data_IF_356741308979
#
_entry.id   IF_356741308979
#
_cell.length_a   1.000
_cell.length_b   1.000
_cell.length_c   1.000
_cell.angle_alpha   90.00
_cell.angle_beta   90.00
_cell.angle_gamma   90.00
#
_symmetry.space_group_name_H-M   'P 1'
#
loop_
_entity.id
_entity.type
_entity.pdbx_description
1 polymer ?
#
# COMPACT_ATOMS: atom_id res chain seq x y z
N UNK A 1 10.15 21.82 44.39
CA UNK A 1 8.80 22.64 44.53
C UNK A 1 7.56 21.08 44.38
N UNK A 2 6.94 21.36 45.34
CA UNK A 2 6.21 20.62 45.93
C UNK A 2 4.80 20.42 44.82
N UNK A 3 4.37 19.24 44.50
CA UNK A 3 3.30 19.32 43.75
C UNK A 3 1.68 19.07 44.30
N UNK A 4 1.16 20.60 43.50
CA UNK A 4 0.42 20.83 43.55
C UNK A 4 -0.84 19.60 43.60
N UNK A 5 -1.49 19.76 44.46
CA UNK A 5 -3.47 18.61 44.44
C UNK A 5 -3.65 19.54 43.78
N UNK A 6 -3.92 18.98 42.64
CA UNK A 6 -5.58 19.58 42.32
C UNK A 6 -6.46 18.48 42.57
N UNK A 7 -7.70 19.84 43.28
CA UNK A 7 -9.01 19.07 43.50
C UNK A 7 -9.38 19.31 41.94
N UNK A 8 -10.73 17.78 41.86
CA UNK A 8 -11.28 17.78 40.34
C UNK A 8 -11.59 19.21 40.12
N UNK A 9 -11.56 19.54 39.30
CA UNK A 9 -12.99 20.72 38.94
C UNK A 9 -13.85 20.08 39.09
N UNK A 10 -14.75 20.99 39.86
CA UNK A 10 -17.04 21.31 39.69
C UNK A 10 -17.24 21.19 38.33
N UNK A 11 -17.70 20.50 37.96
CA UNK A 11 -18.03 19.80 36.80
C UNK A 11 -19.61 20.60 36.67
N UNK A 12 -20.13 21.37 36.53
CA UNK A 12 -21.44 22.75 36.34
C UNK A 12 -22.01 21.60 35.28
N UNK A 13 -23.37 21.08 35.69
CA UNK A 13 -24.42 20.37 34.93
C UNK A 13 -24.53 20.75 33.57
N UNK A 14 -24.05 22.39 32.74
CA UNK A 14 -24.15 22.83 31.66
C UNK A 14 -22.64 22.21 30.81
N UNK A 15 -21.39 21.80 31.27
CA UNK A 15 -20.18 21.48 30.98
C UNK A 15 -20.48 19.84 30.52
N UNK A 16 -21.55 19.40 31.38
CA UNK A 16 -22.65 17.64 30.69
C UNK A 16 -22.77 17.95 29.78
N UNK A 17 -23.83 18.98 29.61
CA UNK A 17 -24.51 19.21 28.39
C UNK A 17 -23.77 19.01 27.32
N UNK A 18 -23.16 20.01 27.26
CA UNK A 18 -22.02 20.40 25.95
C UNK A 18 -21.13 18.99 25.51
N UNK A 19 -21.02 18.22 26.47
CA UNK A 19 -20.31 16.91 25.68
C UNK A 19 -21.41 16.00 25.40
N UNK A 20 -22.57 15.73 25.59
CA UNK A 20 -23.76 14.75 25.30
C UNK A 20 -23.94 15.33 24.12
N UNK A 21 -23.85 16.71 23.23
CA UNK A 21 -24.23 17.30 21.83
C UNK A 21 -23.29 17.12 21.04
N UNK A 22 -21.88 16.77 21.27
CA UNK A 22 -20.95 16.35 20.52
C UNK A 22 -20.54 15.13 20.34
N UNK A 23 -20.95 14.23 21.18
CA UNK A 23 -21.18 12.57 20.89
C UNK A 23 -21.91 12.21 20.47
N UNK A 24 -22.98 12.58 20.40
CA UNK A 24 -24.35 12.88 19.49
C UNK A 24 -24.04 13.04 17.74
N UNK A 25 -23.62 14.12 17.94
CA UNK A 25 -22.97 14.63 16.57
C UNK A 25 -22.09 13.69 15.40
N UNK A 26 -21.39 13.01 16.42
CA UNK A 26 -20.03 12.29 15.93
C UNK A 26 -20.52 10.93 15.09
N UNK A 27 -21.34 10.28 16.02
CA UNK A 27 -22.04 8.83 15.19
C UNK A 27 -23.57 8.79 15.02
N UNK A 28 -23.75 8.56 13.17
CA UNK A 28 -25.05 8.41 12.92
C UNK A 28 -25.25 7.31 14.00
N UNK A 29 -26.83 6.91 14.05
CA UNK A 29 -27.40 5.92 13.99
C UNK A 29 -26.48 4.23 14.48
N UNK A 30 -25.84 4.38 15.62
CA UNK A 30 -25.49 2.92 16.17
C UNK A 30 -26.05 2.86 17.78
N UNK A 31 -27.10 2.21 17.93
CA UNK A 31 -27.35 1.41 18.86
C UNK A 31 -26.49 1.01 19.81
N UNK A 32 -26.10 2.25 20.84
CA UNK A 32 -25.63 2.47 22.10
C UNK A 32 -26.27 1.49 23.21
N UNK A 33 -24.97 0.51 23.73
CA UNK A 33 -25.29 0.04 25.26
C UNK A 33 -25.33 1.33 26.32
N UNK A 34 -26.22 1.70 27.17
CA UNK A 34 -25.77 2.72 28.46
C UNK A 34 -24.63 2.65 28.94
N UNK A 35 -23.84 1.38 29.05
CA UNK A 35 -22.46 1.02 29.25
C UNK A 35 -21.52 2.00 28.31
N UNK A 36 -21.67 1.56 26.98
CA UNK A 36 -20.60 2.10 25.70
C UNK A 36 -21.09 4.08 25.73
N UNK A 37 -22.37 4.45 26.38
CA UNK A 37 -22.74 6.29 26.20
C UNK A 37 -22.05 6.17 27.30
N UNK A 38 -21.71 5.76 28.43
CA UNK A 38 -20.85 6.34 29.62
C UNK A 38 -19.57 6.26 29.58
N UNK A 39 -19.06 5.09 28.92
CA UNK A 39 -17.67 5.05 28.35
C UNK A 39 -17.17 5.89 27.48
N UNK A 40 -17.88 6.45 26.75
CA UNK A 40 -17.33 7.56 25.54
C UNK A 40 -17.64 8.85 25.91
N UNK A 41 -18.99 9.13 27.06
CA UNK A 41 -18.99 9.99 27.60
C UNK A 41 -17.64 10.95 28.75
N UNK A 42 -17.04 9.66 29.32
CA UNK A 42 -16.31 9.65 30.56
C UNK A 42 -14.67 10.31 29.37
N UNK A 43 -14.35 9.55 28.19
CA UNK A 43 -13.60 9.88 27.25
C UNK A 43 -13.79 11.30 26.30
N UNK A 44 -14.88 12.04 26.64
CA UNK A 44 -14.99 13.87 26.22
C UNK A 44 -14.82 14.22 27.44
N UNK A 45 -15.04 14.29 28.44
CA UNK A 45 -14.75 14.49 29.48
C UNK A 45 -13.57 14.85 29.83
N UNK A 46 -12.80 13.94 29.85
CA UNK A 46 -11.30 13.22 29.75
C UNK A 46 -10.49 14.27 28.95
N UNK A 47 -10.92 14.04 27.55
CA UNK A 47 -10.41 15.10 26.29
C UNK A 47 -10.25 16.70 26.36
N UNK A 48 -11.56 16.98 27.62
CA UNK A 48 -12.36 18.82 27.30
C UNK A 48 -11.61 19.25 28.54
N UNK A 49 -11.38 18.38 29.63
CA UNK A 49 -11.21 19.03 31.27
C UNK A 49 -9.46 18.31 31.54
N UNK A 50 -8.67 17.17 30.82
CA UNK A 50 -7.75 16.94 31.08
C UNK A 50 -7.96 15.84 32.79
N UNK A 51 -8.83 15.53 33.10
CA UNK A 51 -9.10 14.51 34.26
C UNK A 51 -9.28 13.36 33.85
N UNK A 52 -8.82 12.34 34.88
CA UNK A 52 -8.45 10.91 34.50
C UNK A 52 -9.66 10.09 34.13
N UNK A 53 -9.87 9.49 33.20
CA UNK A 53 -11.13 8.46 32.91
C UNK A 53 -11.95 8.08 34.25
N UNK A 54 -10.93 7.53 35.26
CA UNK A 54 -11.67 6.78 36.41
C UNK A 54 -12.58 8.15 36.85
N UNK A 55 -12.02 9.36 37.22
CA UNK A 55 -12.43 10.11 38.01
C UNK A 55 -13.78 10.94 37.11
N UNK A 56 -13.95 10.69 35.83
CA UNK A 56 -14.97 10.99 34.77
C UNK A 56 -16.35 10.21 35.06
N UNK A 57 -15.64 8.44 35.40
CA UNK A 57 -16.67 8.02 35.13
C UNK A 57 -17.05 7.71 36.64
N UNK A 58 -16.54 8.08 37.71
CA UNK A 58 -17.03 8.14 39.12
C UNK A 58 -18.28 9.49 39.01
N UNK A 59 -17.91 10.63 38.80
CA UNK A 59 -18.37 11.87 38.61
C UNK A 59 -19.95 11.14 37.57
N UNK A 60 -19.78 10.59 36.94
CA UNK A 60 -21.30 10.11 35.65
C UNK A 60 -21.80 8.98 36.87
N UNK A 61 -21.36 8.15 37.41
CA UNK A 61 -21.91 7.19 38.55
C UNK A 61 -22.34 7.98 39.98
N UNK A 62 -22.13 8.99 39.97
CA UNK A 62 -22.64 9.62 41.11
C UNK A 62 -23.01 10.33 40.95
N UNK A 63 -23.49 10.93 39.85
CA UNK A 63 -24.80 12.07 39.63
C UNK A 63 -26.17 10.80 38.97
N UNK A 64 -26.91 11.30 39.59
CA UNK A 64 -28.54 11.05 39.69
C UNK A 64 -29.21 11.18 38.66
N UNK A 65 -28.41 10.76 37.27
CA UNK A 65 -28.98 10.40 36.24
C UNK A 65 -29.05 9.16 35.33
N UNK A 66 -30.27 9.19 35.01
CA UNK A 66 -31.06 7.68 35.08
C UNK A 66 -31.40 6.98 34.24
N UNK A 67 -31.63 8.09 32.81
CA UNK A 67 -31.89 7.29 31.75
C UNK A 67 -31.76 8.29 30.35
N UNK A 68 -31.11 7.84 29.39
CA UNK A 68 -31.60 8.39 27.60
C UNK A 68 -32.50 8.23 27.14
N UNK A 69 -33.17 8.56 27.05
CA UNK A 69 -34.14 8.39 25.91
C UNK A 69 -34.35 8.94 24.60
N UNK A 70 -33.88 8.64 23.08
CA UNK A 70 -33.93 9.03 21.83
C UNK A 70 -35.79 9.72 21.65
N UNK A 71 -35.62 10.89 21.45
CA UNK A 71 -37.42 10.83 21.06
C UNK A 71 -37.27 11.43 19.36
N UNK A 72 -37.56 10.38 18.69
CA UNK A 72 -38.41 10.57 17.63
C UNK A 72 -39.59 10.78 17.06
N UNK A 73 -39.99 12.04 16.27
CA UNK A 73 -41.16 12.79 15.91
C UNK A 73 -42.15 11.59 15.10
N UNK A 74 -42.88 10.19 15.99
CA UNK A 74 -43.70 10.21 15.92
C UNK A 74 -44.83 10.18 17.59
N UNK A 75 -45.63 10.59 17.33
CA UNK A 75 -47.43 11.07 18.36
C UNK A 75 -46.95 10.64 19.56
N UNK A 76 -46.79 11.38 20.48
CA UNK A 76 -46.61 11.26 21.74
C UNK A 76 -47.84 11.50 22.48
N UNK A 77 -48.92 9.91 22.04
CA UNK A 77 -49.75 9.87 22.61
C UNK A 77 -49.68 9.26 24.60
N UNK A 78 -49.02 9.98 24.78
CA UNK A 78 -48.89 9.89 26.54
C UNK A 78 -49.12 11.14 27.37
N UNK A 79 -50.29 11.02 27.93
CA UNK A 79 -50.98 12.05 27.89
C UNK A 79 -50.02 12.64 29.44
N UNK A 80 -49.32 12.29 30.31
CA UNK A 80 -48.37 12.46 30.90
C UNK A 80 -47.19 13.28 30.44
N UNK A 81 -46.58 12.86 29.37
CA UNK A 81 -45.44 13.94 28.93
C UNK A 81 -45.77 15.30 28.65
N UNK A 82 -47.27 15.11 27.96
CA UNK A 82 -47.98 16.19 27.64
C UNK A 82 -47.82 17.22 28.69
N UNK A 83 -48.12 16.55 29.86
CA UNK A 83 -49.21 17.57 30.66
C UNK A 83 -47.27 18.18 31.76
N UNK A 84 -46.48 17.31 32.15
CA UNK A 84 -45.56 17.57 32.50
C UNK A 84 -44.96 18.63 31.46
N UNK A 85 -44.68 18.78 30.22
CA UNK A 85 -44.29 19.66 29.18
C UNK A 85 -44.87 20.84 29.37
N UNK A 86 -46.00 21.40 29.58
CA UNK A 86 -46.81 22.46 29.99
C UNK A 86 -46.41 22.97 31.04
N UNK A 87 -46.11 22.95 31.94
CA UNK A 87 -45.73 23.54 33.29
C UNK A 87 -44.44 24.48 32.86
N UNK A 88 -43.48 24.36 32.06
CA UNK A 88 -42.38 24.58 31.78
C UNK A 88 -41.73 24.96 30.58
N UNK A 89 -43.27 25.88 30.44
CA UNK A 89 -42.84 26.03 28.70
C UNK A 89 -42.20 27.26 28.33
N UNK A 90 -41.99 28.40 29.31
CA UNK A 90 -41.58 29.90 29.00
C UNK A 90 -40.17 29.48 28.91
N UNK A 91 -39.56 28.42 29.99
CA UNK A 91 -38.24 28.07 29.96
C UNK A 91 -37.68 27.52 28.66
N UNK A 92 -38.35 27.24 28.17
CA UNK A 92 -38.16 25.73 26.85
C UNK A 92 -38.33 26.39 25.80
N UNK A 93 -39.34 27.87 25.21
CA UNK A 93 -39.11 28.45 24.18
C UNK A 93 -38.14 29.08 23.39
N UNK A 94 -37.01 29.45 24.96
CA UNK A 94 -35.95 30.33 24.14
C UNK A 94 -34.75 29.41 23.68
N UNK A 95 -35.54 27.75 24.15
CA UNK A 95 -33.47 27.03 24.00
C UNK A 95 -33.54 26.05 22.86
N UNK A 96 -35.25 25.98 22.26
CA UNK A 96 -35.51 25.05 21.53
C UNK A 96 -35.65 25.58 20.25
N UNK A 97 -35.46 27.25 19.73
CA UNK A 97 -35.81 27.53 18.59
C UNK A 97 -35.10 27.35 17.44
N UNK A 98 -33.57 26.86 18.04
CA UNK A 98 -32.56 26.33 17.15
C UNK A 98 -31.66 25.06 16.80
N UNK A 99 -32.03 24.20 17.53
CA UNK A 99 -31.42 22.45 18.07
C UNK A 99 -32.60 21.92 18.11
N UNK A 100 -33.05 20.65 17.00
CA UNK A 100 -34.05 19.41 16.79
C UNK A 100 -33.80 18.54 17.61
N UNK A 101 -32.89 18.39 18.82
CA UNK A 101 -33.11 17.30 19.82
C UNK A 101 -32.76 17.68 21.22
N UNK A 102 -33.87 17.00 22.19
CA UNK A 102 -33.95 17.79 23.42
C UNK A 102 -33.97 16.29 24.60
N UNK A 103 -32.83 16.67 25.26
CA UNK A 103 -32.69 15.64 26.66
C UNK A 103 -33.53 15.90 27.82
N UNK A 104 -34.41 15.11 28.23
CA UNK A 104 -35.07 15.28 29.34
C UNK A 104 -34.54 14.76 30.41
N UNK A 105 -34.58 15.24 31.56
CA UNK A 105 -34.02 14.38 33.30
C UNK A 105 -35.72 14.43 33.85
N UNK A 106 -36.28 12.82 34.19
CA UNK A 106 -37.54 13.20 34.88
C UNK A 106 -37.00 12.63 36.25
N UNK A 107 -37.07 13.58 37.33
CA UNK A 107 -37.47 12.87 38.50
C UNK A 107 -38.44 12.23 39.54
N UNK A 108 -38.66 11.09 39.17
CA UNK A 108 -39.81 9.99 39.99
C UNK A 108 -39.79 10.10 41.06
N UNK A 109 -40.38 10.78 41.33
CA UNK A 109 -40.73 11.21 42.78
C UNK A 109 -41.07 9.90 44.14
N UNK A 110 -41.24 9.08 44.77
CA UNK A 110 -41.90 7.99 45.48
C UNK A 110 -43.37 8.62 45.89
N UNK A 111 -43.80 9.25 45.80
CA UNK A 111 -45.18 9.87 46.11
C UNK A 111 -46.49 8.99 44.86
N UNK A 112 -45.75 8.73 43.64
CA UNK A 112 -46.57 8.32 42.90
C UNK A 112 -47.37 6.68 43.13
N UNK A 113 -46.87 5.91 43.94
CA UNK A 113 -47.46 4.53 43.76
C UNK A 113 -48.18 4.55 45.40
N UNK A 114 -48.67 5.63 45.64
CA UNK A 114 -49.71 5.69 46.57
C UNK A 114 -51.33 6.03 46.47
N UNK A 115 -51.24 6.28 45.25
CA UNK A 115 -52.93 6.88 44.71
C UNK A 115 -53.72 5.80 43.91
N UNK A 116 -53.18 4.63 43.89
CA UNK A 116 -54.43 3.90 42.75
C UNK A 116 -54.17 2.34 43.93
N UNK A 117 -54.60 2.48 45.04
CA UNK A 117 -54.71 1.10 45.92
C UNK A 117 -56.37 0.92 45.94
N UNK A 118 -56.77 -0.17 45.29
CA UNK A 118 -58.30 -0.61 45.96
C UNK A 118 -59.67 0.36 45.95
N UNK A 119 -59.93 0.39 45.09
CA UNK A 119 -61.72 0.56 45.01
C UNK A 119 -62.19 -0.74 45.97
N UNK A 120 -62.52 -1.16 46.49
CA UNK A 120 -63.38 -2.06 47.10
C UNK A 120 -64.27 -1.82 46.69
N UNK A 121 -65.05 -2.50 45.64
CA UNK A 121 -66.91 -2.84 45.21
C UNK A 121 -67.48 -3.01 46.54
N UNK A 122 -68.21 -2.48 46.57
CA UNK A 122 -69.01 -2.93 47.90
C UNK A 122 -70.33 -3.84 47.13
N UNK A 123 -70.64 -5.08 47.63
CA UNK A 123 -71.69 -6.00 47.65
C UNK A 123 -72.79 -5.36 47.28
N UNK A 124 -73.81 -4.69 46.52
CA UNK A 124 -75.26 -4.43 47.06
C UNK A 124 -75.87 -5.80 47.43
N UNK A 125 -76.28 -5.28 48.76
CA UNK A 125 -77.52 -5.86 49.29
C UNK A 125 -78.29 -5.65 49.06
N UNK A 126 -79.07 -6.19 47.79
CA UNK A 126 -80.12 -5.92 47.94
C UNK A 126 -81.13 -7.40 47.84
N UNK A 127 -81.60 -7.92 48.84
CA UNK A 127 -83.02 -9.10 48.80
C UNK A 127 -83.16 -9.09 49.90
N UNK A 128 -84.86 -8.45 49.90
CA UNK A 128 -85.82 -8.63 50.87
C UNK A 128 -86.74 -9.84 50.42
N UNK A 129 -86.63 -10.87 51.57
CA UNK A 129 -87.25 -12.11 51.67
C UNK A 129 -89.25 -12.00 50.77
N UNK A 130 -88.69 -11.50 49.57
CA UNK A 130 -89.96 -12.60 48.59
C UNK A 130 -89.31 -13.17 47.85
N UNK A 131 -89.85 -14.39 47.66
CA UNK A 131 -89.71 -15.40 46.56
C UNK A 131 -89.92 -14.67 45.37
N UNK A 132 -89.42 -14.85 44.34
CA UNK A 132 -89.36 -14.19 42.96
C UNK A 132 -90.56 -14.92 42.26
N UNK A 133 -91.59 -14.32 41.94
CA UNK A 133 -92.53 -14.37 40.69
C UNK A 133 -91.92 -15.63 40.00
N UNK A 134 -92.40 -16.61 39.35
CA UNK A 134 -92.68 -17.32 37.99
C UNK A 134 -92.04 -16.53 37.13
N UNK A 135 -92.64 -15.62 36.94
CA UNK A 135 -91.67 -14.75 36.15
C UNK A 135 -90.70 -14.05 35.85
N UNK A 136 -90.17 -13.93 37.29
CA UNK A 136 -89.33 -13.17 37.85
C UNK A 136 -87.36 -14.25 37.54
N UNK A 137 -88.00 -15.29 38.32
CA UNK A 137 -87.11 -16.69 38.03
C UNK A 137 -87.06 -16.96 36.24
N UNK A 138 -87.73 -16.78 35.14
CA UNK A 138 -87.74 -17.39 33.99
C UNK A 138 -87.05 -15.72 33.08
N UNK A 139 -86.95 -14.45 33.93
CA UNK A 139 -86.62 -13.48 33.26
C UNK A 139 -84.66 -13.61 33.14
N UNK A 140 -84.25 -13.68 35.00
CA UNK A 140 -83.26 -14.52 35.14
C UNK A 140 -82.42 -15.47 34.52
N UNK A 141 -83.31 -16.77 33.82
CA UNK A 141 -82.58 -17.43 33.62
C UNK A 141 -82.00 -17.29 31.75
N UNK A 142 -83.18 -16.26 31.12
CA UNK A 142 -82.74 -15.67 30.05
C UNK A 142 -81.84 -14.59 30.49
N UNK A 143 -81.44 -13.90 31.21
CA UNK A 143 -80.60 -13.06 31.39
C UNK A 143 -79.35 -14.15 31.43
N UNK A 144 -78.98 -15.16 31.97
CA UNK A 144 -77.98 -16.05 32.01
C UNK A 144 -77.47 -16.82 31.09
N UNK A 145 -78.44 -17.04 30.12
CA UNK A 145 -78.48 -17.50 28.92
C UNK A 145 -77.74 -16.85 28.12
N UNK A 146 -78.20 -15.45 28.16
CA UNK A 146 -77.39 -14.18 27.24
C UNK A 146 -76.21 -13.42 27.63
N UNK A 147 -75.68 -13.70 29.11
CA UNK A 147 -74.71 -13.53 29.39
C UNK A 147 -73.57 -14.84 29.13
N UNK A 148 -74.11 -16.09 28.97
CA UNK A 148 -73.11 -17.16 28.50
C UNK A 148 -72.68 -16.85 27.09
N UNK A 149 -73.84 -16.90 26.32
CA UNK A 149 -73.77 -16.74 24.94
C UNK A 149 -72.45 -15.05 24.59
N UNK A 150 -72.78 -14.15 25.20
CA UNK A 150 -72.02 -12.77 25.35
C UNK A 150 -70.30 -12.92 25.75
N UNK A 151 -71.14 -13.72 26.80
CA UNK A 151 -69.15 -14.40 27.28
C UNK A 151 -67.98 -15.55 26.24
N UNK A 152 -69.39 -16.57 25.60
CA UNK A 152 -68.57 -17.11 24.81
C UNK A 152 -68.22 -16.26 23.26
N UNK A 153 -69.08 -14.82 23.25
CA UNK A 153 -68.64 -14.53 21.97
C UNK A 153 -67.66 -13.63 21.88
N UNK A 154 -66.99 -12.91 23.17
CA UNK A 154 -66.44 -11.97 23.53
C UNK A 154 -64.84 -12.99 23.17
N UNK A 155 -64.63 -14.43 24.23
CA UNK A 155 -63.37 -15.54 24.20
C UNK A 155 -63.32 -15.61 22.96
N UNK A 156 -64.25 -15.71 21.75
CA UNK A 156 -64.12 -15.74 20.42
C UNK A 156 -63.34 -14.96 19.08
N UNK A 157 -63.83 -13.89 19.36
CA UNK A 157 -63.20 -12.14 19.22
C UNK A 157 -61.80 -12.36 19.94
N UNK A 158 -61.58 -12.71 21.51
CA UNK A 158 -60.35 -12.81 21.76
C UNK A 158 -59.23 -13.72 21.28
N UNK A 159 -59.97 -14.70 21.16
CA UNK A 159 -58.91 -15.52 20.35
C UNK A 159 -58.20 -15.00 18.76
N UNK A 160 -59.44 -14.51 18.26
CA UNK A 160 -59.27 -14.19 17.02
C UNK A 160 -58.83 -13.14 17.06
N UNK A 161 -58.96 -11.84 17.67
CA UNK A 161 -57.86 -10.76 17.56
C UNK A 161 -56.74 -10.89 18.17
N UNK A 162 -56.01 -12.71 19.23
CA UNK A 162 -54.55 -12.90 19.40
C UNK A 162 -54.26 -13.19 17.99
N UNK A 163 -54.90 -14.45 17.39
CA UNK A 163 -54.08 -14.62 16.26
C UNK A 163 -54.21 -13.82 15.09
N UNK A 164 -54.78 -12.55 14.87
CA UNK A 164 -54.32 -11.36 14.10
C UNK A 164 -52.81 -10.82 14.77
N UNK A 165 -52.87 -10.17 15.88
CA UNK A 165 -51.70 -9.83 16.42
C UNK A 165 -50.81 -10.82 16.10
N UNK A 166 -51.16 -11.72 16.74
CA UNK A 166 -49.36 -12.62 15.62
C UNK A 166 -49.20 -12.78 14.33
N UNK A 167 -50.51 -12.72 13.63
CA UNK A 167 -50.23 -12.49 12.35
C UNK A 167 -49.45 -11.35 11.70
N UNK A 168 -49.65 -10.66 12.32
CA UNK A 168 -49.78 -9.07 12.09
C UNK A 168 -47.77 -8.75 12.65
N UNK A 169 -47.53 -9.34 13.49
CA UNK A 169 -45.97 -9.28 14.27
C UNK A 169 -45.40 -10.16 13.52
N UNK A 170 -45.32 -11.70 12.71
CA UNK A 170 -44.76 -12.21 11.98
C UNK A 170 -44.96 -11.51 10.15
N UNK A 171 -45.65 -10.86 9.86
CA UNK A 171 -45.88 -10.16 8.48
C UNK A 171 -44.90 -9.00 9.07
N UNK A 172 -44.40 -7.88 10.12
CA UNK A 172 -43.79 -7.13 10.64
C UNK A 172 -42.30 -7.87 10.43
N UNK A 173 -42.13 -9.23 10.71
CA UNK A 173 -40.63 -9.50 10.95
C UNK A 173 -40.33 -9.81 9.81
N UNK A 174 -41.04 -10.19 9.00
CA UNK A 174 -41.21 -11.10 7.32
C UNK A 174 -40.57 -9.36 6.38
N UNK A 175 -41.09 -8.11 6.72
CA UNK A 175 -41.11 -7.17 6.10
C UNK A 175 -39.83 -6.54 6.46
N UNK A 176 -39.49 -6.61 7.93
CA UNK A 176 -37.99 -5.91 8.42
C UNK A 176 -37.05 -6.59 7.84
N UNK A 177 -37.38 -8.62 7.10
CA UNK A 177 -36.45 -9.03 6.89
C UNK A 177 -36.15 -8.20 5.26
N UNK A 178 -36.90 -8.39 4.93
CA UNK A 178 -37.09 -7.76 3.32
C UNK A 178 -35.99 -7.00 3.40
N UNK A 179 -36.39 -5.91 4.01
CA UNK A 179 -35.74 -4.78 3.75
C UNK A 179 -34.34 -4.76 4.04
N UNK A 180 -33.89 -5.54 5.28
CA UNK A 180 -32.60 -5.70 5.27
C UNK A 180 -31.86 -6.45 4.16
N UNK A 181 -32.36 -7.22 3.88
CA UNK A 181 -31.66 -8.23 2.40
C UNK A 181 -31.62 -7.25 1.06
N UNK A 182 -33.06 -6.19 1.09
CA UNK A 182 -32.68 -5.32 -0.16
C UNK A 182 -31.37 -4.12 0.04
N UNK A 183 -31.20 -3.46 1.17
CA UNK A 183 -29.93 -2.92 1.40
C UNK A 183 -29.35 -3.37 1.56
N UNK A 184 -29.21 -4.95 2.04
CA UNK A 184 -27.38 -5.92 1.70
C UNK A 184 -27.00 -5.32 -0.42
N UNK A 185 -28.05 -6.20 -0.44
CA UNK A 185 -28.01 -6.10 -1.84
C UNK A 185 -28.00 -4.61 -2.68
N UNK A 186 -28.42 -3.86 -2.22
CA UNK A 186 -27.61 -2.09 -2.82
C UNK A 186 -26.49 -2.28 -2.43
N UNK A 187 -26.04 -2.44 -1.23
CA UNK A 187 -24.46 -2.16 -0.65
C UNK A 187 -23.46 -2.99 -1.66
N UNK A 188 -24.13 -4.16 -2.24
CA UNK A 188 -23.43 -5.42 -2.95
C UNK A 188 -23.27 -4.62 -4.36
N UNK A 189 -24.20 -4.40 -4.38
CA UNK A 189 -24.39 -3.53 -6.30
C UNK A 189 -23.66 -2.47 -6.00
N UNK A 190 -23.45 -1.55 -5.44
CA UNK A 190 -22.52 -0.31 -5.19
C UNK A 190 -21.35 -1.02 -5.08
N UNK A 191 -20.78 -1.82 -4.85
CA UNK A 191 -19.20 -2.29 -4.63
C UNK A 191 -18.41 -3.09 -5.74
N UNK A 192 -19.78 -3.70 -6.70
CA UNK A 192 -19.30 -4.29 -7.90
C UNK A 192 -19.45 -3.16 -8.73
N UNK A 193 -19.91 -1.89 -8.61
CA UNK A 193 -20.52 -0.85 -9.81
C UNK A 193 -18.43 -0.30 -9.48
N UNK A 194 -18.10 0.00 -8.18
CA UNK A 194 -17.11 0.82 -8.28
C UNK A 194 -15.58 -0.19 -8.21
N UNK A 195 -15.73 -1.25 -8.40
CA UNK A 195 -14.87 -2.37 -9.08
C UNK A 195 -14.47 -1.70 -10.79
N UNK A 196 -16.10 -2.05 -11.10
CA UNK A 196 -15.70 -2.45 -12.34
C UNK A 196 -15.51 -0.73 -13.06
N UNK A 197 -15.65 -0.18 -12.29
CA UNK A 197 -15.09 1.81 -12.83
C UNK A 197 -13.35 1.50 -12.56
N UNK A 198 -13.41 1.24 -11.46
CA UNK A 198 -11.64 1.27 -11.26
C UNK A 198 -11.18 0.50 -12.02
N UNK A 199 -11.07 -0.75 -12.48
CA UNK A 199 -10.73 -1.98 -13.02
C UNK A 199 -10.86 -1.45 -14.92
N UNK A 200 -12.06 -0.83 -15.50
CA UNK A 200 -12.22 0.25 -16.26
C UNK A 200 -11.30 1.25 -16.52
N UNK A 201 -10.95 1.86 -15.37
CA UNK A 201 -9.72 2.90 -15.10
C UNK A 201 -8.39 2.13 -15.66
N UNK A 202 -8.21 1.22 -15.01
CA UNK A 202 -7.02 0.71 -15.30
C UNK A 202 -6.63 -0.20 -16.70
N UNK A 203 -7.68 -0.54 -17.12
CA UNK A 203 -7.66 -0.92 -18.73
C UNK A 203 -7.48 0.22 -20.04
N UNK A 204 -7.97 1.78 -19.51
CA UNK A 204 -7.20 2.67 -19.96
C UNK A 204 -5.76 3.15 -19.91
N UNK A 205 -5.93 2.56 -18.73
CA UNK A 205 -4.19 3.18 -18.55
C UNK A 205 -3.11 2.31 -19.07
N UNK A 206 -3.31 0.79 -19.23
CA UNK A 206 -2.54 -0.03 -19.56
C UNK A 206 -2.85 0.00 -21.26
N UNK A 207 -3.44 0.51 -22.03
CA UNK A 207 -3.82 0.67 -22.92
C UNK A 207 -3.53 2.08 -23.57
N UNK A 208 -3.32 2.93 -22.57
CA UNK A 208 -2.23 4.28 -23.12
C UNK A 208 -1.04 3.77 -23.03
N UNK A 209 -0.52 3.04 -22.03
CA UNK A 209 1.05 2.45 -21.98
C UNK A 209 1.71 1.72 -23.15
N UNK A 210 0.30 1.16 -23.65
CA UNK A 210 1.02 -0.34 -25.09
C UNK A 210 1.15 0.80 -26.01
N UNK A 211 -0.33 1.88 -26.10
CA UNK A 211 -0.28 2.44 -27.19
C UNK A 211 1.45 3.16 -27.68
N UNK A 212 1.74 4.09 -26.49
CA UNK A 212 3.18 4.84 -26.51
C UNK A 212 4.18 3.30 -26.69
N UNK A 213 4.17 2.44 -26.06
CA UNK A 213 5.18 1.65 -26.52
C UNK A 213 5.03 0.62 -27.71
N UNK A 214 4.06 1.18 -28.51
CA UNK A 214 3.91 0.58 -29.94
C UNK A 214 4.43 1.85 -30.85
N UNK A 215 3.99 3.06 -30.89
CA UNK A 215 5.17 3.98 -31.35
C UNK A 215 6.71 4.18 -31.58
N UNK A 216 6.90 4.21 -29.91
CA UNK A 216 8.20 4.05 -29.97
C UNK A 216 8.73 2.74 -30.59
N UNK A 217 8.12 1.75 -30.67
CA UNK A 217 8.72 0.49 -31.32
C UNK A 217 8.99 0.47 -32.82
N UNK A 218 8.07 1.60 -33.11
CA UNK A 218 7.59 2.09 -34.60
C UNK A 218 8.54 2.81 -35.31
N UNK A 219 9.22 3.82 -34.14
CA UNK A 219 10.41 4.89 -34.20
C UNK A 219 11.45 3.92 -34.29
N UNK A 220 11.67 3.11 -33.62
CA UNK A 220 12.87 2.37 -33.28
C UNK A 220 13.08 1.46 -34.95
N UNK A 221 12.02 0.80 -35.01
CA UNK A 221 12.23 0.26 -36.11
C UNK A 221 12.48 1.30 -37.58
N UNK A 222 12.01 2.66 -38.19
CA UNK A 222 12.02 3.10 -38.69
C UNK A 222 13.59 3.48 -38.74
N UNK A 223 13.96 3.68 -37.51
CA UNK A 223 15.66 4.13 -37.16
C UNK A 223 16.57 3.10 -37.79
N UNK A 224 16.11 1.76 -37.74
CA UNK A 224 16.94 0.95 -37.56
C UNK A 224 16.66 0.59 -39.39
N UNK A 225 15.84 0.71 -40.11
CA UNK A 225 15.80 0.65 -41.22
C UNK A 225 16.34 1.39 -42.09
N UNK A 226 16.49 2.92 -41.44
CA UNK A 226 17.05 3.84 -42.12
C UNK A 226 18.12 3.51 -42.07
N UNK A 227 19.30 2.91 -41.13
CA UNK A 227 20.14 2.85 -41.24
C UNK A 227 20.89 1.08 -41.64
N UNK A 228 19.93 0.61 -42.19
CA UNK A 228 19.78 -0.51 -43.05
C UNK A 228 20.64 -0.37 -44.18
N UNK A 229 20.31 1.28 -44.81
CA UNK A 229 21.12 1.17 -46.16
C UNK A 229 22.92 1.44 -45.66
N UNK A 230 22.51 2.20 -44.89
CA UNK A 230 24.42 2.49 -44.36
C UNK A 230 25.15 1.18 -43.79
N UNK A 231 24.84 0.11 -43.35
CA UNK A 231 25.12 -1.03 -42.66
C UNK A 231 25.10 -1.81 -43.61
N UNK A 232 24.21 -1.89 -45.02
CA UNK A 232 24.21 -3.01 -46.13
C UNK A 232 25.29 -2.59 -47.49
N UNK A 233 25.48 -0.94 -46.96
CA UNK A 233 26.88 -0.21 -47.95
C UNK A 233 28.15 -0.40 -46.80
N UNK A 234 28.13 -0.49 -45.66
CA UNK A 234 29.28 -0.81 -44.94
C UNK A 234 29.55 -2.40 -45.52
N UNK A 235 28.72 -2.93 -45.44
CA UNK A 235 29.03 -4.84 -45.97
C UNK A 235 29.54 -4.71 -47.27
N UNK A 236 29.23 -4.24 -48.45
CA UNK A 236 29.26 -4.35 -49.26
C UNK A 236 30.44 -3.56 -49.79
N UNK A 237 30.93 -2.14 -49.32
CA UNK A 237 31.91 -1.50 -50.12
C UNK A 237 33.20 -1.26 -49.09
N UNK A 238 32.46 -1.72 -47.30
CA UNK A 238 33.59 -1.55 -46.32
C UNK A 238 34.32 -2.51 -46.08
N UNK A 239 35.03 -2.30 -46.76
CA UNK A 239 36.65 -3.80 -46.78
C UNK A 239 36.42 -3.78 -45.07
N UNK A 240 36.44 -4.97 -44.52
CA UNK A 240 36.67 -5.67 -43.37
C UNK A 240 37.71 -5.35 -43.02
N UNK A 241 38.59 -4.85 -44.11
CA UNK A 241 40.24 -4.78 -43.50
C UNK A 241 40.77 -3.47 -43.32
N UNK A 242 40.12 -2.59 -44.21
CA UNK A 242 40.17 -0.97 -44.32
C UNK A 242 39.96 0.02 -43.48
N UNK A 243 39.13 -0.93 -42.17
CA UNK A 243 38.87 0.29 -41.00
C UNK A 243 39.35 -0.04 -40.00
N UNK A 244 39.75 1.68 -39.45
CA UNK A 244 40.77 1.92 -38.46
C UNK A 244 40.70 1.05 -37.31
N UNK A 245 39.50 0.51 -36.89
CA UNK A 245 39.10 -0.56 -35.88
C UNK A 245 39.13 -1.83 -36.56
N UNK A 246 39.54 -2.69 -37.31
CA UNK A 246 40.50 -3.91 -37.77
C UNK A 246 42.01 -3.33 -37.73
N UNK A 247 42.23 -2.52 -37.95
CA UNK A 247 44.00 -2.50 -37.49
C UNK A 247 44.34 -2.24 -36.15
N UNK A 248 43.51 -1.17 -35.69
CA UNK A 248 43.59 -1.42 -34.18
C UNK A 248 43.93 -2.88 -33.66
N UNK A 249 42.47 -3.46 -33.68
CA UNK A 249 42.81 -4.85 -33.48
C UNK A 249 43.87 -5.95 -33.74
N UNK A 250 44.45 -5.29 -35.20
CA UNK A 250 45.32 -6.29 -35.29
C UNK A 250 46.68 -5.51 -34.77
N UNK A 251 46.90 -4.73 -34.36
CA UNK A 251 48.06 -3.84 -33.75
C UNK A 251 48.13 -3.86 -31.78
N UNK A 252 47.08 -4.37 -31.53
CA UNK A 252 47.01 -4.51 -30.27
C UNK A 252 47.41 -6.72 -30.03
N UNK A 253 47.01 -7.44 -31.26
CA UNK A 253 47.11 -8.49 -31.39
C UNK A 253 48.45 -8.75 -31.38
N UNK A 254 49.35 -8.30 -32.09
CA UNK A 254 50.56 -8.20 -32.51
C UNK A 254 51.03 -7.58 -31.18
N UNK A 255 50.93 -6.61 -30.42
CA UNK A 255 51.45 -6.20 -29.44
C UNK A 255 51.52 -7.36 -28.18
N UNK A 256 50.15 -8.15 -28.05
CA UNK A 256 49.65 -9.22 -27.46
C UNK A 256 50.65 -10.22 -27.41
N UNK A 257 51.06 -10.45 -28.68
CA UNK A 257 52.17 -11.72 -29.10
C UNK A 257 53.63 -11.53 -28.66
N UNK A 258 53.64 -10.24 -29.03
CA UNK A 258 55.18 -9.52 -28.46
C UNK A 258 54.81 -9.73 -26.99
N UNK A 259 54.63 -9.02 -26.06
CA UNK A 259 54.58 -8.72 -24.68
C UNK A 259 54.44 -10.42 -24.02
N UNK A 260 53.67 -11.60 -24.58
CA UNK A 260 53.83 -13.09 -24.29
C UNK A 260 55.00 -13.40 -24.36
N UNK A 261 55.54 -13.32 -25.84
CA UNK A 261 57.00 -13.75 -25.92
C UNK A 261 58.15 -13.11 -25.13
N UNK A 262 58.31 -11.83 -24.67
CA UNK A 262 59.12 -11.12 -23.76
C UNK A 262 59.02 -11.73 -22.17
N UNK A 263 57.30 -11.74 -22.12
CA UNK A 263 57.19 -12.08 -20.28
C UNK A 263 58.29 -13.92 -20.35
N UNK A 264 57.81 -14.75 -21.22
CA UNK A 264 58.81 -15.98 -21.55
C UNK A 264 59.97 -15.65 -21.60
N UNK A 265 60.53 -14.74 -22.12
CA UNK A 265 62.22 -14.50 -22.46
C UNK A 265 62.32 -13.93 -21.05
N UNK A 266 61.15 -12.95 -20.22
CA UNK A 266 62.47 -12.42 -18.92
C UNK A 266 62.02 -13.55 -18.01
N UNK A 267 61.73 -15.20 -18.06
CA UNK A 267 61.19 -16.00 -17.12
C UNK A 267 60.22 -15.47 -15.91
N UNK A 268 59.40 -14.75 -16.95
CA UNK A 268 58.05 -14.60 -15.79
C UNK A 268 57.10 -15.66 -16.41
N UNK A 269 56.56 -15.86 -17.78
CA UNK A 269 56.05 -17.52 -18.07
C UNK A 269 56.75 -18.37 -18.70
N UNK A 270 55.85 -19.33 -18.29
CA UNK A 270 56.88 -20.77 -18.11
C UNK A 270 56.56 -20.77 -19.95
N UNK A 271 55.52 -20.62 -20.83
CA UNK A 271 55.29 -20.79 -21.85
C UNK A 271 55.44 -19.69 -22.76
N UNK A 272 56.24 -19.51 -24.07
CA UNK A 272 56.46 -18.63 -24.61
C UNK A 272 54.71 -18.29 -25.70
N UNK A 273 53.60 -19.48 -25.73
CA UNK A 273 52.34 -19.32 -26.02
C UNK A 273 51.61 -18.74 -25.41
N UNK A 274 52.05 -18.82 -24.27
CA UNK A 274 50.88 -18.49 -22.80
C UNK A 274 49.83 -17.54 -23.33
N UNK A 275 48.76 -18.03 -23.32
CA UNK A 275 47.85 -16.93 -23.47
C UNK A 275 47.83 -15.50 -22.49
N UNK A 276 48.43 -16.12 -21.84
CA UNK A 276 48.09 -15.42 -20.19
C UNK A 276 49.61 -14.30 -20.12
N UNK A 277 50.86 -14.64 -21.06
CA UNK A 277 51.79 -14.10 -21.19
C UNK A 277 52.22 -12.56 -20.89
N UNK A 278 50.87 -12.11 -21.87
CA UNK A 278 50.81 -10.48 -22.22
C UNK A 278 50.16 -10.32 -20.83
N UNK A 279 49.18 -10.70 -19.89
CA UNK A 279 49.07 -9.90 -19.07
C UNK A 279 49.78 -9.77 -17.53
N UNK A 280 50.82 -11.31 -17.33
CA UNK A 280 51.81 -11.07 -16.93
C UNK A 280 52.64 -10.00 -17.14
N UNK A 281 52.63 -9.55 -18.38
CA UNK A 281 53.87 -8.75 -18.31
C UNK A 281 53.74 -7.66 -18.05
N UNK A 282 52.02 -7.22 -18.16
CA UNK A 282 51.34 -5.95 -17.99
C UNK A 282 51.36 -5.83 -16.33
N UNK A 283 50.96 -6.85 -16.17
CA UNK A 283 50.77 -6.92 -14.17
C UNK A 283 52.45 -6.39 -13.45
N UNK A 284 53.18 -7.32 -13.64
CA UNK A 284 54.71 -7.19 -13.73
C UNK A 284 55.21 -5.30 -13.87
N UNK A 285 54.84 -4.75 -15.01
CA UNK A 285 54.98 -3.59 -15.41
C UNK A 285 54.44 -2.36 -14.38
N UNK A 286 52.91 -2.76 -14.21
CA UNK A 286 52.06 -1.91 -13.86
C UNK A 286 52.46 -1.62 -12.54
N UNK A 287 53.10 -2.12 -11.34
CA UNK A 287 53.88 -2.09 -10.16
C UNK A 287 54.59 -0.67 -10.33
N UNK A 288 55.24 -0.13 -11.42
CA UNK A 288 56.02 1.16 -11.72
C UNK A 288 54.94 2.58 -12.08
N UNK A 289 55.46 3.56 -11.58
CA UNK A 289 54.84 4.67 -12.03
C UNK A 289 54.95 5.53 -13.00
N UNK A 290 56.29 5.32 -13.55
CA UNK A 290 56.77 5.70 -14.59
C UNK A 290 56.82 5.09 -15.95
N UNK A 291 56.75 5.22 -17.40
CA UNK A 291 57.06 4.42 -18.57
C UNK A 291 58.39 4.10 -18.30
N UNK A 292 59.84 5.42 -18.02
CA UNK A 292 60.39 5.57 -18.16
C UNK A 292 61.46 3.97 -17.36
N UNK A 293 60.89 3.40 -16.04
CA UNK A 293 60.83 3.20 -15.02
C UNK A 293 60.62 1.98 -15.41
N UNK A 294 59.55 1.55 -16.30
CA UNK A 294 58.96 0.37 -16.92
C UNK A 294 59.92 -0.35 -17.97
N UNK A 295 60.75 0.96 -18.65
CA UNK A 295 61.16 0.57 -19.93
C UNK A 295 62.97 -0.09 -19.47
N UNK A 296 63.35 0.47 -18.17
CA UNK A 296 64.37 0.13 -17.49
C UNK A 296 64.41 -0.96 -16.95
N UNK A 297 63.19 -1.11 -16.02
CA UNK A 297 62.98 -2.59 -15.63
C UNK A 297 63.27 -3.58 -16.88
N UNK A 298 61.91 -3.57 -18.14
CA UNK A 298 62.01 -4.67 -18.92
C UNK A 298 63.38 -4.81 -19.47
N UNK A 299 64.36 -3.61 -20.07
CA UNK A 299 65.60 -3.86 -20.18
C UNK A 299 66.73 -4.69 -19.34
N UNK A 300 66.58 -4.22 -18.03
CA UNK A 300 67.19 -5.24 -16.98
C UNK A 300 66.90 -6.31 -16.54
N UNK A 301 65.50 -7.00 -17.45
CA UNK A 301 65.07 -8.41 -16.41
C UNK A 301 65.44 -9.32 -18.70
N UNK A 302 65.76 -8.64 -19.56
CA UNK A 302 65.46 -9.42 -20.50
C UNK A 302 67.51 -9.73 -20.71
N UNK A 303 68.12 -8.94 -20.26
CA UNK A 303 69.27 -8.83 -20.28
C UNK A 303 69.65 -10.33 -19.53
N UNK A 304 69.05 -10.58 -18.35
CA UNK A 304 69.30 -11.42 -17.16
C UNK A 304 69.49 -12.79 -17.87
N UNK A 305 68.14 -12.72 -18.69
CA UNK A 305 67.72 -14.28 -19.58
C UNK A 305 68.72 -14.72 -20.69
N UNK A 306 70.20 -13.95 -20.58
CA UNK A 306 70.91 -14.17 -21.69
C UNK A 306 71.69 -15.64 -21.82
N UNK A 307 70.40 -16.32 -22.36
CA UNK A 307 70.82 -17.40 -23.42
C UNK A 307 71.03 -17.00 -25.03
N UNK A 308 72.14 -17.08 -25.46
CA UNK A 308 73.09 -16.86 -26.40
C UNK A 308 72.63 -16.66 -27.88
N UNK A 309 71.67 -17.16 -28.21
CA UNK A 309 70.22 -17.25 -28.64
C UNK A 309 69.81 -16.66 -29.30
N UNK A 310 69.72 -15.63 -28.01
CA UNK A 310 68.73 -14.52 -27.78
C UNK A 310 68.61 -13.31 -27.94
N UNK A 311 70.09 -13.32 -28.09
CA UNK A 311 70.86 -11.98 -27.67
C UNK A 311 70.16 -10.83 -28.75
N UNK A 312 70.14 -11.12 -30.05
CA UNK A 312 69.86 -10.45 -31.36
C UNK A 312 68.48 -10.21 -31.29
N UNK A 313 67.60 -11.24 -31.13
CA UNK A 313 66.19 -10.52 -30.75
C UNK A 313 65.87 -9.08 -29.58
N UNK A 314 67.03 -9.35 -28.50
CA UNK A 314 66.62 -7.97 -27.70
C UNK A 314 67.24 -7.45 -27.91
N UNK A 315 68.23 -7.45 -28.91
CA UNK A 315 68.44 -5.49 -29.45
C UNK A 315 68.02 -5.42 -30.46
N UNK A 316 67.43 -6.00 -31.20
CA UNK A 316 66.22 -5.48 -32.52
C UNK A 316 64.87 -4.85 -31.80
N UNK A 317 64.27 -5.76 -30.40
CA UNK A 317 63.35 -4.60 -30.01
C UNK A 317 64.18 -3.72 -28.96
N UNK A 318 65.61 -3.64 -29.00
CA UNK A 318 66.03 -2.25 -27.71
C UNK A 318 65.61 -0.93 -29.08
N UNK A 319 66.61 -1.98 -30.02
CA UNK A 319 66.81 -0.57 -31.61
C UNK A 319 65.55 -0.52 -32.24
N UNK A 320 64.67 -0.77 -32.04
CA UNK A 320 63.24 -0.42 -33.22
C UNK A 320 62.66 0.34 -31.90
N UNK A 321 62.75 0.60 -30.39
CA UNK A 321 62.43 1.79 -29.29
C UNK A 321 60.88 1.06 -29.41
N UNK A 322 60.26 -0.55 -29.67
CA UNK A 322 59.52 -1.14 -29.30
C UNK A 322 58.63 -1.53 -27.95
N UNK A 323 59.83 -1.05 -26.97
CA UNK A 323 59.45 -1.43 -25.32
C UNK A 323 58.55 0.04 -25.09
N UNK A 324 58.99 1.42 -25.97
CA UNK A 324 57.98 2.25 -25.11
C UNK A 324 56.62 1.88 -25.43
N UNK A 325 56.18 1.38 -26.64
CA UNK A 325 54.45 0.55 -26.72
C UNK A 325 54.19 -0.77 -25.74
N UNK A 326 55.15 -1.27 -25.95
CA UNK A 326 55.06 -2.84 -25.28
C UNK A 326 55.44 -2.50 -23.85
N UNK A 327 55.61 -1.59 -22.81
CA UNK A 327 55.33 -1.00 -21.81
C UNK A 327 54.24 -0.79 -21.73
N UNK A 328 53.51 0.68 -22.48
CA UNK A 328 52.51 0.90 -22.20
C UNK A 328 51.34 0.61 -23.50
N UNK A 329 50.31 0.19 -23.53
CA UNK A 329 49.52 -0.25 -24.74
C UNK A 329 48.51 0.56 -24.53
N UNK A 330 48.09 1.36 -23.83
CA UNK A 330 46.30 2.03 -22.82
C UNK A 330 46.07 2.50 -24.53
N UNK A 331 46.58 3.34 -25.31
CA UNK A 331 46.46 3.93 -26.16
C UNK A 331 45.55 3.00 -27.39
N UNK A 332 45.44 1.61 -27.36
CA UNK A 332 45.73 1.10 -28.23
C UNK A 332 44.47 0.02 -28.04
N UNK A 333 43.90 0.13 -26.71
CA UNK A 333 43.14 -0.48 -26.11
C UNK A 333 41.52 -0.61 -26.46
N UNK A 334 40.44 -1.58 -26.35
CA UNK A 334 39.14 -1.74 -26.81
C UNK A 334 38.64 -3.47 -26.99
N UNK A 335 37.60 -3.90 -26.65
CA UNK A 335 37.26 -5.23 -25.57
C UNK A 335 37.33 -5.90 -27.10
N UNK A 336 37.51 -6.20 -28.16
CA UNK A 336 37.48 -7.31 -29.09
C UNK A 336 38.47 -8.32 -29.41
N UNK A 337 37.74 -9.13 -29.85
CA UNK A 337 38.49 -10.48 -29.38
C UNK A 337 39.60 -11.17 -30.59
N UNK A 338 40.93 -12.08 -30.21
CA UNK A 338 42.33 -11.97 -31.26
C UNK A 338 41.79 -13.12 -31.89
N UNK A 339 43.23 -12.64 -32.90
CA UNK A 339 43.50 -13.78 -34.11
C UNK A 339 43.94 -14.84 -33.97
N UNK A 340 44.73 -15.69 -34.24
CA UNK A 340 45.38 -16.57 -34.27
C UNK A 340 46.60 -16.11 -33.75
N UNK A 341 47.82 -17.33 -34.13
CA UNK A 341 49.31 -16.88 -34.11
C UNK A 341 49.93 -15.90 -35.14
N UNK A 342 50.76 -15.34 -34.91
CA UNK A 342 51.63 -14.89 -36.03
C UNK A 342 52.14 -15.49 -37.38
N UNK A 343 51.86 -15.39 -38.23
CA UNK A 343 52.59 -16.63 -39.08
C UNK A 343 53.14 -15.66 -40.49
N UNK A 344 54.01 -16.24 -40.94
CA UNK A 344 54.83 -15.08 -42.69
C UNK A 344 53.89 -15.00 -43.37
N UNK A 345 52.80 -15.69 -43.63
CA UNK A 345 51.93 -15.65 -44.48
C UNK A 345 50.92 -14.24 -43.96
N UNK A 346 50.57 -14.09 -42.80
CA UNK A 346 49.82 -13.29 -42.08
C UNK A 346 50.49 -11.97 -41.97
N UNK A 347 51.69 -12.13 -42.01
CA UNK A 347 52.74 -11.12 -41.43
C UNK A 347 52.19 -9.69 -42.68
N UNK A 348 51.88 -9.36 -43.68
CA UNK A 348 51.69 -8.75 -44.34
C UNK A 348 49.99 -8.16 -43.84
N UNK A 349 49.38 -8.88 -43.83
CA UNK A 349 48.35 -7.89 -43.04
C UNK A 349 48.88 -7.22 -41.67
N UNK A 350 49.62 -7.34 -41.15
CA UNK A 350 49.92 -6.40 -39.98
C UNK A 350 50.68 -5.45 -40.42
N UNK A 351 51.47 -5.67 -41.53
CA UNK A 351 52.25 -3.84 -41.66
C UNK A 351 51.40 -3.03 -42.50
N UNK A 352 50.44 -3.46 -43.53
CA UNK A 352 49.20 -2.89 -43.94
C UNK A 352 48.60 -1.91 -42.80
N UNK A 353 48.19 -2.95 -41.66
CA UNK A 353 48.12 -2.13 -40.37
C UNK A 353 48.71 -0.96 -39.56
N UNK A 354 49.92 -1.58 -40.08
CA UNK A 354 50.96 -0.79 -39.28
C UNK A 354 50.98 0.64 -39.62
N UNK A 355 50.58 0.55 -41.19
CA UNK A 355 50.90 1.54 -42.15
C UNK A 355 49.88 2.52 -42.51
N UNK A 356 48.42 1.71 -42.08
CA UNK A 356 47.77 2.69 -41.83
C UNK A 356 47.25 3.26 -40.70
N UNK A 357 47.30 3.10 -39.47
CA UNK A 357 47.60 3.75 -38.47
C UNK A 357 48.57 4.87 -38.10
N UNK A 358 50.13 4.50 -39.28
CA UNK A 358 51.22 5.38 -39.53
C UNK A 358 51.83 6.08 -38.22
N UNK A 359 51.06 5.72 -36.97
CA UNK A 359 51.95 6.21 -35.46
C UNK A 359 52.69 4.91 -35.14
N UNK A 360 53.72 5.50 -35.00
CA UNK A 360 54.73 3.90 -34.36
C UNK A 360 55.47 2.86 -35.01
N UNK A 361 55.57 3.48 -36.40
CA UNK A 361 55.82 2.11 -37.44
C UNK A 361 56.95 1.77 -37.23
N UNK A 362 58.02 2.17 -36.86
CA UNK A 362 59.19 1.85 -36.86
C UNK A 362 58.95 0.21 -35.37
N UNK A 363 58.50 1.10 -34.32
CA UNK A 363 58.41 -0.16 -33.17
C UNK A 363 57.70 -1.01 -33.58
N UNK A 364 56.57 -1.06 -34.09
CA UNK A 364 55.48 -2.01 -34.53
C UNK A 364 56.48 -2.97 -35.73
N UNK A 365 57.37 -2.55 -36.49
CA UNK A 365 58.00 -3.59 -37.48
C UNK A 365 59.25 -4.20 -36.90
N UNK A 366 59.33 -3.67 -35.67
CA UNK A 366 60.28 -3.92 -34.87
C UNK A 366 59.89 -5.29 -34.41
N UNK A 367 58.45 -5.17 -33.74
CA UNK A 367 57.97 -6.17 -33.14
C UNK A 367 57.50 -7.22 -34.19
N UNK A 368 57.31 -6.94 -35.45
CA UNK A 368 56.73 -8.12 -36.54
C UNK A 368 57.97 -8.98 -36.60
N UNK A 369 59.79 -7.82 -36.51
CA UNK A 369 60.98 -8.77 -36.81
C UNK A 369 61.09 -9.47 -35.39
N UNK A 370 61.07 -9.42 -34.79
CA UNK A 370 60.82 -10.07 -33.49
C UNK A 370 60.33 -10.92 -33.11
N UNK A 371 59.40 -11.31 -34.00
CA UNK A 371 58.03 -12.45 -33.91
C UNK A 371 58.64 -13.73 -35.16
N UNK A 372 58.70 -12.88 -35.96
CA UNK A 372 59.67 -13.90 -37.13
C UNK A 372 60.61 -14.09 -37.22
N UNK A 373 61.72 -14.19 -36.01
CA UNK A 373 63.10 -14.34 -35.94
C UNK A 373 63.30 -15.37 -34.45
N UNK A 374 62.02 -15.80 -34.22
CA UNK A 374 61.48 -17.31 -33.32
C UNK A 374 61.77 -18.15 -34.21
#
# INVERSE_FOLDING_TARGET
>A
MPASKYAPPDLRPVDILLAIDETIKVEGEKQMTTQMIKLQFAETIQKRYDVKRKDALKAINESDVVAFVPVREEKIDNEWVAATLKNNRDTMANVFSEHHTGLFLLRLSEEFKSTHGSSQVHPIDILGDKEPSEDTSQKILQLMARLEKMEAALEAATQRSKKTEAALEAATQRSKKTEAALEAKTQRSKKTEAALEAETQRLKEDLGSERKRALLAEKNLAQVSANMEEINDFIANGSREDTTAFYCIKIRHLVSLVQGQLAYTAGWSSSPDDRSGSRIWRAKLAELDSIEKKIARAKRDLKKCSAEDREHLQKTIIASDALKILVDDSDLRDTAAHPGPLTKDNAEGYRTAIQAIGKHKSALEGCITFLLEK
#
